data_IF_227106679725
#
_entry.id   IF_227106679725
#
_cell.length_a   1.000
_cell.length_b   1.000
_cell.length_c   1.000
_cell.angle_alpha   90.00
_cell.angle_beta   90.00
_cell.angle_gamma   90.00
#
_symmetry.space_group_name_H-M   'P 1'
#
loop_
_entity.id
_entity.type
_entity.pdbx_description
1 polymer ?
#
# COMPACT_ATOMS: atom_id res chain seq x y z
N UNK A 1 23.54 -13.02 -2.05
CA UNK A 1 23.91 -12.51 -3.61
C UNK A 1 24.26 -11.21 -3.80
N UNK A 2 25.39 -11.32 -4.81
CA UNK A 2 26.37 -10.40 -5.70
C UNK A 2 25.35 -8.93 -5.21
N UNK A 3 26.21 -7.85 -4.85
CA UNK A 3 25.65 -6.58 -4.21
C UNK A 3 26.50 -5.66 -5.47
N UNK A 4 25.47 -5.07 -6.25
CA UNK A 4 26.46 -3.96 -7.64
C UNK A 4 25.50 -2.28 -7.22
N UNK A 5 26.71 -1.52 -7.07
CA UNK A 5 26.10 -0.22 -6.44
C UNK A 5 26.53 0.99 -7.87
N UNK A 6 25.41 1.48 -8.20
CA UNK A 6 25.53 2.56 -9.02
C UNK A 6 25.15 3.80 -8.53
N UNK A 7 25.47 4.96 -8.99
CA UNK A 7 25.67 6.28 -8.20
C UNK A 7 26.21 7.11 -9.75
N UNK A 8 25.79 8.22 -9.57
CA UNK A 8 26.21 9.34 -10.44
C UNK A 8 26.59 9.87 -9.17
N UNK A 9 27.14 9.36 -8.06
CA UNK A 9 27.65 10.58 -7.00
C UNK A 9 28.55 9.78 -6.11
N UNK A 10 29.85 9.80 -6.27
CA UNK A 10 30.74 9.43 -5.65
C UNK A 10 30.90 9.46 -4.38
N UNK A 11 30.35 10.07 -3.58
CA UNK A 11 30.39 10.46 -2.08
C UNK A 11 29.31 9.02 -1.56
N UNK A 12 28.00 9.01 -2.42
CA UNK A 12 27.17 8.27 -2.29
C UNK A 12 27.69 6.62 -2.60
N UNK A 13 28.64 6.26 -3.54
CA UNK A 13 29.08 5.10 -3.80
C UNK A 13 30.44 4.72 -2.56
N UNK A 14 30.83 5.53 -2.20
CA UNK A 14 32.06 5.59 -0.95
C UNK A 14 31.31 5.00 0.37
N UNK A 15 30.10 6.07 0.51
CA UNK A 15 29.52 5.53 1.75
C UNK A 15 28.70 3.94 1.62
N UNK A 16 28.30 3.84 0.21
CA UNK A 16 27.98 2.15 0.64
C UNK A 16 28.38 1.55 0.22
N UNK A 17 29.90 1.41 -0.28
CA UNK A 17 30.49 0.76 -0.22
C UNK A 17 31.37 0.64 1.33
N UNK A 18 31.27 1.12 1.42
CA UNK A 18 31.81 0.94 3.42
C UNK A 18 30.74 0.14 4.11
N UNK A 19 29.55 -0.02 3.89
CA UNK A 19 28.51 -0.08 5.00
C UNK A 19 28.37 -1.54 4.04
N UNK A 20 28.01 -1.78 2.76
CA UNK A 20 28.31 -3.55 2.29
C UNK A 20 29.71 -4.07 2.74
N UNK A 21 30.97 -3.46 3.32
CA UNK A 21 31.78 -4.74 3.91
C UNK A 21 32.60 -4.80 2.69
N UNK A 22 32.83 -3.90 1.37
CA UNK A 22 33.53 -4.48 0.43
C UNK A 22 33.08 -5.87 -0.48
N UNK A 23 31.86 -5.81 -0.07
CA UNK A 23 31.05 -7.27 -1.05
C UNK A 23 30.68 -7.09 -2.06
N UNK A 24 30.36 -5.75 -2.38
CA UNK A 24 30.04 -4.77 -3.74
C UNK A 24 30.92 -4.14 -4.36
N UNK A 25 30.31 -4.25 -5.75
CA UNK A 25 31.12 -3.36 -6.82
C UNK A 25 30.11 -2.49 -7.25
N UNK A 26 30.95 -1.44 -7.41
CA UNK A 26 30.85 -0.42 -8.19
C UNK A 26 30.54 0.12 -10.00
N UNK A 27 29.67 0.44 -10.84
CA UNK A 27 29.58 0.24 -11.75
C UNK A 27 29.19 1.69 -12.43
N UNK A 28 29.87 2.20 -13.11
CA UNK A 28 30.03 3.79 -13.59
C UNK A 28 28.92 3.74 -14.88
N UNK A 29 29.08 2.90 -15.69
CA UNK A 29 28.19 2.62 -16.92
C UNK A 29 26.47 2.12 -17.34
N UNK A 30 25.66 2.66 -17.64
CA UNK A 30 24.66 1.95 -16.98
C UNK A 30 24.69 0.73 -18.46
N UNK A 31 25.59 0.73 -19.60
CA UNK A 31 25.29 -0.91 -20.47
C UNK A 31 25.99 -1.32 -19.59
N UNK A 32 26.90 -1.67 -18.75
CA UNK A 32 27.28 -2.53 -18.28
C UNK A 32 26.80 -2.90 -16.78
N UNK A 33 26.07 -1.78 -16.41
CA UNK A 33 24.54 -2.02 -15.50
C UNK A 33 23.75 -3.28 -16.08
N UNK A 34 22.80 -2.98 -17.03
CA UNK A 34 22.07 -3.59 -17.70
C UNK A 34 22.40 -5.00 -18.74
N UNK A 35 23.50 -5.68 -18.30
CA UNK A 35 24.08 -6.73 -18.60
C UNK A 35 24.07 -7.89 -17.02
N UNK A 36 24.20 -7.29 -15.93
CA UNK A 36 24.07 -7.61 -14.59
C UNK A 36 23.02 -8.55 -14.26
N UNK A 37 23.40 -9.68 -13.69
CA UNK A 37 22.04 -11.09 -13.75
C UNK A 37 22.45 -11.67 -12.44
N UNK A 38 21.39 -11.74 -11.88
CA UNK A 38 20.87 -12.36 -10.67
C UNK A 38 21.96 -11.79 -9.50
N UNK A 39 21.91 -10.62 -9.49
CA UNK A 39 22.42 -9.54 -8.20
C UNK A 39 21.02 -8.73 -7.51
N UNK A 40 21.83 -7.80 -6.51
CA UNK A 40 21.28 -7.17 -5.94
C UNK A 40 21.50 -5.49 -6.37
N UNK A 41 21.03 -4.83 -7.32
CA UNK A 41 21.55 -3.93 -7.63
C UNK A 41 20.99 -2.60 -6.85
N UNK A 42 21.67 -1.63 -5.95
CA UNK A 42 20.98 -0.38 -5.07
C UNK A 42 21.63 0.67 -6.24
N UNK A 43 20.76 1.13 -6.45
CA UNK A 43 20.76 1.98 -7.73
C UNK A 43 20.33 3.81 -6.65
N UNK A 44 21.27 4.75 -7.41
CA UNK A 44 20.92 5.89 -6.69
C UNK A 44 19.54 6.51 -7.71
N UNK A 45 18.56 7.37 -7.17
CA UNK A 45 17.33 7.52 -8.16
C UNK A 45 17.92 9.04 -9.04
N UNK A 46 18.68 9.80 -8.78
CA UNK A 46 19.19 11.09 -9.45
C UNK A 46 19.94 10.10 -10.62
N UNK A 47 20.75 8.89 -11.02
CA UNK A 47 21.37 8.39 -11.58
C UNK A 47 20.45 7.64 -13.19
N UNK A 48 18.97 7.79 -12.73
CA UNK A 48 18.22 7.24 -13.68
C UNK A 48 17.95 8.44 -15.18
N UNK A 49 17.84 8.14 -16.10
CA UNK A 49 17.32 8.83 -17.16
C UNK A 49 15.73 8.93 -17.13
N UNK A 50 15.37 9.86 -17.70
CA UNK A 50 13.80 9.72 -18.55
C UNK A 50 13.28 8.21 -18.72
N UNK A 51 14.04 7.28 -18.72
CA UNK A 51 13.87 5.46 -19.34
C UNK A 51 14.04 4.86 -18.13
N UNK A 52 13.52 5.53 -16.44
CA UNK A 52 13.30 4.58 -15.41
C UNK A 52 12.37 3.07 -15.30
N UNK A 53 11.66 3.37 -16.12
CA UNK A 53 10.57 2.26 -15.78
C UNK A 53 11.42 0.89 -16.98
N UNK A 54 11.57 1.26 -18.26
CA UNK A 54 12.41 0.47 -19.23
C UNK A 54 13.90 0.16 -18.43
N UNK A 55 14.34 0.77 -18.11
CA UNK A 55 16.04 0.51 -17.11
C UNK A 55 15.57 -0.77 -16.12
N UNK A 56 14.68 -0.26 -15.32
CA UNK A 56 13.86 -1.51 -13.91
C UNK A 56 13.49 -2.97 -14.74
N UNK A 57 12.42 -2.72 -15.39
CA UNK A 57 12.31 -3.49 -16.09
C UNK A 57 13.21 -4.48 -16.97
N UNK A 58 14.25 -4.10 -17.68
CA UNK A 58 15.13 -5.13 -18.42
C UNK A 58 16.39 -5.43 -17.00
N UNK A 59 16.53 -4.52 -15.45
CA UNK A 59 17.31 -5.02 -14.74
C UNK A 59 16.70 -6.15 -13.87
N UNK A 60 15.22 -6.18 -14.24
CA UNK A 60 14.28 -7.34 -13.67
C UNK A 60 13.92 -8.68 -14.39
N UNK A 61 14.21 -8.62 -15.88
CA UNK A 61 14.00 -9.70 -16.53
C UNK A 61 15.56 -10.63 -16.34
N UNK A 62 16.74 -9.55 -16.14
CA UNK A 62 17.76 -10.75 -15.85
C UNK A 62 17.71 -11.27 -14.52
N UNK A 63 17.12 -11.37 -13.55
CA UNK A 63 16.92 -11.95 -12.76
C UNK A 63 17.25 -10.79 -11.00
N UNK A 64 17.49 -9.69 -11.19
CA UNK A 64 17.98 -9.01 -10.22
C UNK A 64 16.70 -8.51 -9.71
N UNK A 65 17.35 -8.10 -8.50
CA UNK A 65 16.68 -7.69 -7.32
C UNK A 65 17.18 -5.53 -7.54
N UNK A 66 16.01 -4.84 -6.81
CA UNK A 66 16.05 -3.63 -7.01
C UNK A 66 16.12 -2.77 -5.54
N UNK A 67 17.19 -1.94 -5.11
CA UNK A 67 16.56 -1.07 -4.13
C UNK A 67 17.03 0.41 -4.81
N UNK A 68 16.38 1.00 -5.01
CA UNK A 68 16.13 2.24 -5.63
C UNK A 68 16.18 3.58 -3.73
N UNK A 69 17.79 3.95 -4.00
CA UNK A 69 17.91 4.86 -2.97
C UNK A 69 17.37 6.56 -3.49
N UNK A 70 16.87 7.26 -2.99
CA UNK A 70 16.65 9.02 -3.36
C UNK A 70 17.09 9.67 -2.19
N UNK A 71 18.01 10.61 -2.71
CA UNK A 71 18.71 12.20 -1.26
C UNK A 71 17.81 12.55 -1.07
N UNK A 72 16.04 12.83 -1.67
CA UNK A 72 14.91 13.00 -0.66
C UNK A 72 13.70 12.57 -1.07
N UNK A 73 13.80 11.36 -0.49
CA UNK A 73 12.22 10.31 -0.43
C UNK A 73 11.14 11.34 -0.91
N UNK A 74 10.28 10.96 -2.22
CA UNK A 74 9.23 11.31 -2.12
C UNK A 74 8.16 9.93 -2.20
N UNK A 75 6.83 9.67 -1.72
CA UNK A 75 5.55 9.18 -2.09
C UNK A 75 5.44 8.65 -3.27
N UNK A 76 5.31 9.74 -3.93
CA UNK A 76 4.79 9.42 -5.64
C UNK A 76 6.11 8.75 -5.95
N UNK A 77 7.08 9.32 -6.10
CA UNK A 77 8.38 8.38 -6.84
C UNK A 77 8.45 7.26 -6.28
N UNK A 78 7.89 6.73 -4.94
CA UNK A 78 8.53 5.58 -4.43
C UNK A 78 7.46 4.56 -5.00
N UNK A 79 6.08 5.13 -5.18
CA UNK A 79 4.79 4.48 -5.47
C UNK A 79 5.20 3.79 -6.93
N UNK A 80 5.80 4.91 -7.83
CA UNK A 80 5.63 4.81 -9.29
C UNK A 80 6.98 3.78 -9.45
N UNK A 81 8.15 3.79 -8.54
CA UNK A 81 9.35 2.32 -8.80
C UNK A 81 9.01 1.10 -8.19
N UNK A 82 8.06 1.10 -7.23
CA UNK A 82 7.54 -0.21 -6.50
C UNK A 82 6.87 -0.68 -7.61
N UNK A 83 5.79 0.53 -8.24
CA UNK A 83 4.69 -0.19 -9.88
C UNK A 83 5.96 -0.79 -10.20
N UNK A 84 6.69 0.11 -10.82
CA UNK A 84 8.09 -0.61 -11.74
C UNK A 84 8.37 -1.73 -11.57
N UNK A 85 8.32 -2.57 -10.79
CA UNK A 85 9.19 -3.99 -9.89
C UNK A 85 10.11 -3.82 -9.02
N UNK A 86 10.77 -2.01 -8.51
CA UNK A 86 11.64 -2.07 -7.42
C UNK A 86 11.17 -3.04 -6.02
N UNK A 87 12.02 -3.80 -6.04
CA UNK A 87 12.06 -4.65 -4.73
C UNK A 87 12.36 -3.67 -3.75
N UNK A 88 12.70 -2.10 -2.88
CA UNK A 88 12.57 -1.67 -2.52
C UNK A 88 12.90 0.16 -2.45
N UNK A 89 12.46 0.85 -1.50
CA UNK A 89 12.83 2.16 -1.98
C UNK A 89 13.47 2.81 -0.50
N UNK A 90 14.15 3.90 -0.58
CA UNK A 90 14.39 4.72 0.54
C UNK A 90 15.16 5.49 0.75
N UNK A 91 15.79 6.27 1.87
CA UNK A 91 17.04 7.60 1.74
C UNK A 91 18.19 7.24 1.55
N UNK A 92 18.96 7.48 0.45
CA UNK A 92 20.84 7.53 -0.07
C UNK A 92 21.23 7.67 1.06
N UNK A 93 20.88 8.37 1.96
CA UNK A 93 21.45 8.85 3.33
C UNK A 93 21.30 7.98 4.27
N UNK A 94 20.42 7.11 4.60
CA UNK A 94 20.06 6.32 5.77
C UNK A 94 20.93 5.42 6.17
N UNK A 95 20.80 5.39 7.75
CA UNK A 95 21.63 4.57 8.74
C UNK A 95 22.13 3.56 8.33
N UNK A 96 23.15 3.02 8.77
CA UNK A 96 23.93 1.57 8.40
C UNK A 96 22.88 0.76 8.41
N UNK A 97 22.64 0.53 9.69
CA UNK A 97 21.53 -0.58 10.37
C UNK A 97 20.39 -0.61 9.51
N UNK A 98 19.59 0.62 8.16
CA UNK A 98 18.92 0.75 7.56
C UNK A 98 19.29 0.09 6.24
N UNK A 99 20.58 0.10 5.88
CA UNK A 99 20.62 -0.38 4.43
C UNK A 99 21.14 -1.62 4.91
N UNK A 100 21.26 -2.43 5.59
CA UNK A 100 21.74 -4.05 6.12
C UNK A 100 20.24 -4.45 6.39
N UNK A 101 19.24 -3.73 6.68
CA UNK A 101 17.93 -4.68 6.63
C UNK A 101 17.54 -4.67 5.67
N UNK A 102 17.58 -3.29 4.69
CA UNK A 102 17.08 -3.07 3.73
C UNK A 102 17.77 -4.81 2.21
N UNK A 103 19.41 -5.13 2.52
CA UNK A 103 19.78 -6.03 1.74
C UNK A 103 19.33 -7.24 2.21
N UNK A 104 19.09 -7.89 3.44
CA UNK A 104 18.51 -8.33 3.85
C UNK A 104 17.66 -8.87 3.56
N UNK A 105 16.49 -7.89 4.20
CA UNK A 105 14.73 -8.37 3.43
C UNK A 105 14.78 -8.82 2.13
N UNK A 106 15.44 -7.93 1.27
CA UNK A 106 15.45 -8.33 -0.58
C UNK A 106 16.06 -9.38 -0.91
N UNK A 107 16.76 -10.04 0.07
CA UNK A 107 17.89 -11.04 -0.18
C UNK A 107 16.39 -12.36 0.18
N UNK A 108 15.91 -12.09 0.91
CA UNK A 108 14.70 -13.28 1.41
C UNK A 108 13.62 -13.17 0.64
N UNK A 109 14.03 -12.31 -0.66
CA UNK A 109 12.30 -12.12 -1.58
C UNK A 109 11.63 -11.03 -1.55
N UNK A 110 11.65 -10.00 -0.10
CA UNK A 110 10.75 -9.41 0.30
C UNK A 110 11.09 -8.27 -0.26
N UNK A 111 9.99 -7.48 -0.09
CA UNK A 111 10.02 -6.09 0.00
C UNK A 111 10.24 -5.19 0.81
N UNK A 112 11.42 -4.19 1.06
CA UNK A 112 11.66 -3.03 1.97
C UNK A 112 11.80 -1.85 1.79
N UNK A 113 11.04 -1.19 2.35
CA UNK A 113 11.01 0.74 2.70
C UNK A 113 11.15 0.91 3.84
N UNK A 114 11.89 2.32 4.01
CA UNK A 114 12.45 3.07 4.54
C UNK A 114 11.17 3.07 5.81
N UNK A 115 10.90 3.00 7.11
CA UNK A 115 10.40 3.57 8.09
C UNK A 115 9.91 4.49 8.10
N UNK A 116 10.39 5.91 7.69
CA UNK A 116 9.57 6.95 7.65
C UNK A 116 8.34 6.89 6.26
N UNK A 117 8.92 6.43 5.21
CA UNK A 117 8.20 6.12 4.11
C UNK A 117 6.87 5.34 4.09
N UNK A 118 7.14 3.80 5.04
CA UNK A 118 5.91 3.46 5.40
C UNK A 118 5.14 4.49 6.01
N UNK A 119 5.54 4.96 7.01
CA UNK A 119 4.48 5.96 7.83
C UNK A 119 3.52 6.84 6.65
N UNK A 120 4.65 7.76 6.18
CA UNK A 120 3.76 8.52 5.21
C UNK A 120 2.86 7.85 4.13
N UNK A 121 2.87 6.69 3.90
CA UNK A 121 2.27 5.93 2.98
C UNK A 121 0.89 5.36 3.19
N UNK A 122 0.91 5.14 4.85
CA UNK A 122 0.02 4.70 5.72
C UNK A 122 -1.33 5.95 6.02
N UNK A 123 -0.28 7.21 6.12
CA UNK A 123 -0.98 8.74 6.55
C UNK A 123 -1.90 8.73 5.30
N UNK A 124 -1.19 8.25 4.44
CA UNK A 124 -2.03 8.56 3.24
C UNK A 124 -3.38 7.81 2.71
N UNK A 125 -3.18 6.79 3.29
CA UNK A 125 -4.41 5.84 3.06
C UNK A 125 -5.95 6.49 3.24
N UNK A 126 -6.69 6.61 2.66
CA UNK A 126 -7.67 7.51 3.34
C UNK A 126 -8.63 6.40 4.26
N UNK A 127 -8.80 7.06 5.62
CA UNK A 127 -9.33 6.32 6.88
C UNK A 127 -10.58 5.12 6.26
N UNK A 128 -10.61 4.37 5.99
CA UNK A 128 -11.67 3.15 4.95
C UNK A 128 -13.06 3.52 5.76
N UNK A 129 -13.88 3.91 5.28
CA UNK A 129 -15.22 4.56 5.38
C UNK A 129 -16.40 3.50 6.23
N UNK A 130 -15.34 2.56 6.73
CA UNK A 130 -15.48 1.27 7.82
C UNK A 130 -16.53 1.85 9.03
N UNK A 131 -15.49 2.96 9.31
CA UNK A 131 -15.76 3.84 10.79
C UNK A 131 -17.06 4.56 10.36
N UNK A 132 -17.65 5.42 9.07
CA UNK A 132 -18.96 5.84 8.62
C UNK A 132 -19.92 5.24 9.08
N UNK A 133 -20.18 3.85 8.53
CA UNK A 133 -20.97 2.87 9.09
C UNK A 133 -20.85 2.42 9.98
N UNK A 134 -20.04 1.97 10.98
CA UNK A 134 -20.09 1.14 12.04
C UNK A 134 -21.00 2.50 13.19
N UNK A 135 -20.17 3.59 12.69
CA UNK A 135 -20.53 5.15 13.44
C UNK A 135 -22.22 5.35 13.40
N UNK A 136 -22.24 5.14 12.11
CA UNK A 136 -23.91 5.84 12.02
C UNK A 136 -24.82 4.15 12.40
N UNK A 137 -24.47 3.23 12.38
CA UNK A 137 -24.99 1.80 13.41
C UNK A 137 -25.22 2.06 14.54
N UNK A 138 -24.23 2.59 15.04
CA UNK A 138 -24.31 2.76 16.76
C UNK A 138 -25.37 4.19 16.73
N UNK A 139 -25.83 5.03 15.88
CA UNK A 139 -26.94 5.73 15.58
C UNK A 139 -28.20 5.39 15.87
N UNK A 140 -28.29 3.91 15.82
CA UNK A 140 -29.64 3.16 15.41
C UNK A 140 -29.95 2.89 16.76
N UNK A 141 -31.45 2.81 17.01
CA UNK A 141 -31.75 2.54 18.44
C UNK A 141 -31.84 0.68 18.09
N UNK A 142 -31.76 -0.12 19.30
CA UNK A 142 -31.91 -1.64 19.07
C UNK A 142 -33.35 -2.34 18.54
N UNK A 143 -34.30 -1.55 18.64
CA UNK A 143 -35.06 -2.34 17.81
C UNK A 143 -34.90 -1.43 16.46
N UNK A 144 -34.43 -0.37 15.48
CA UNK A 144 -34.17 0.20 14.02
C UNK A 144 -32.70 -1.08 13.91
N UNK A 145 -31.78 -1.80 14.81
CA UNK A 145 -30.96 -2.19 14.64
C UNK A 145 -31.55 -3.88 13.85
N UNK A 146 -32.43 -4.43 14.93
CA UNK A 146 -32.84 -5.16 14.15
C UNK A 146 -33.68 -5.69 13.31
N UNK A 147 -34.40 -4.75 12.86
CA UNK A 147 -34.81 -4.62 11.48
C UNK A 147 -34.21 -3.98 10.30
N UNK A 148 -33.19 -3.51 10.49
CA UNK A 148 -32.13 -3.15 9.62
C UNK A 148 -31.41 -5.04 9.10
N UNK A 149 -31.18 -5.38 10.06
CA UNK A 149 -30.49 -6.72 9.70
C UNK A 149 -31.65 -7.81 9.08
N UNK A 150 -32.57 -7.44 9.01
CA UNK A 150 -33.80 -8.48 8.62
C UNK A 150 -33.83 -7.93 7.01
N UNK A 151 -33.66 -6.43 6.90
CA UNK A 151 -33.80 -5.77 5.96
C UNK A 151 -33.01 -6.05 5.22
N UNK A 152 -31.40 -5.88 5.58
CA UNK A 152 -30.68 -6.70 4.79
C UNK A 152 -30.49 -7.83 4.10
N UNK A 153 -30.93 -8.75 4.96
CA UNK A 153 -31.01 -9.90 4.47
C UNK A 153 -32.41 -10.92 3.21
N UNK A 154 -32.73 -9.60 3.13
CA UNK A 154 -33.73 -9.92 1.99
C UNK A 154 -35.04 -10.11 2.77
N UNK A 155 -35.64 -9.87 4.01
CA UNK A 155 -36.95 -10.11 4.31
C UNK A 155 -37.89 -8.91 4.09
N UNK A 156 -39.29 -9.30 3.55
CA UNK A 156 -39.93 -8.47 3.19
C UNK A 156 -40.77 -8.12 4.70
N UNK A 157 -41.56 -6.44 4.74
CA UNK A 157 -42.09 -5.88 5.92
C UNK A 157 -43.11 -6.84 6.32
N UNK A 158 -43.66 -7.24 5.85
CA UNK A 158 -44.78 -8.45 6.45
C UNK A 158 -43.81 -9.71 7.24
N UNK A 159 -42.74 -10.46 6.47
CA UNK A 159 -41.74 -11.12 7.53
C UNK A 159 -41.20 -10.25 8.79
N UNK A 160 -40.73 -9.22 8.30
CA UNK A 160 -39.94 -8.60 9.67
C UNK A 160 -40.93 -8.16 10.93
N UNK A 161 -42.32 -7.69 10.26
CA UNK A 161 -43.39 -7.55 11.38
C UNK A 161 -43.77 -9.06 12.33
N UNK A 162 -43.78 -10.16 11.31
CA UNK A 162 -44.34 -11.36 11.89
C UNK A 162 -43.15 -12.11 13.08
N UNK A 163 -41.75 -11.61 12.43
CA UNK A 163 -40.33 -12.08 13.13
C UNK A 163 -39.85 -11.17 14.89
N UNK A 164 -40.35 -9.72 14.04
CA UNK A 164 -40.53 -8.90 16.00
C UNK A 164 -41.98 -8.98 16.66
N UNK A 165 -42.85 -9.56 16.30
CA UNK A 165 -43.98 -8.99 16.63
C UNK A 165 -44.84 -7.68 17.00
N UNK A 166 -44.63 -6.94 15.65
CA UNK A 166 -45.14 -6.09 14.85
C UNK A 166 -46.01 -5.46 14.08
N UNK A 167 -46.21 -4.91 13.24
CA UNK A 167 -47.38 -4.38 12.42
C UNK A 167 -46.44 -3.92 11.44
N UNK A 168 -46.81 -4.25 10.34
CA UNK A 168 -45.96 -4.04 9.03
C UNK A 168 -46.00 -2.40 8.92
N UNK A 169 -46.72 -1.28 9.08
CA UNK A 169 -46.55 -0.48 9.49
C UNK A 169 -45.84 0.40 10.46
N UNK A 170 -45.47 -0.44 11.73
CA UNK A 170 -44.50 0.08 12.45
C UNK A 170 -42.97 -0.44 11.42
N UNK A 171 -42.98 -1.67 11.27
CA UNK A 171 -41.49 -1.59 10.65
C UNK A 171 -41.60 -0.77 9.45
N UNK A 172 -42.37 -0.23 8.58
CA UNK A 172 -42.26 0.62 7.67
C UNK A 172 -41.92 2.06 8.13
N UNK A 173 -42.31 2.16 9.37
CA UNK A 173 -41.91 3.65 10.27
C UNK A 173 -40.07 3.36 10.45
N UNK A 174 -40.12 2.22 11.21
CA UNK A 174 -38.75 2.01 11.11
C UNK A 174 -37.58 2.43 10.04
N UNK A 175 -37.88 1.64 9.28
CA UNK A 175 -37.37 1.63 7.54
C UNK A 175 -37.11 3.12 7.70
N UNK A 176 -38.14 3.68 7.68
CA UNK A 176 -38.23 5.09 7.21
C UNK A 176 -36.95 6.23 7.89
N UNK A 177 -37.22 5.65 9.12
CA UNK A 177 -36.21 6.16 10.50
C UNK A 177 -34.74 5.95 9.92
N UNK A 178 -34.28 4.51 10.00
CA UNK A 178 -33.17 4.05 9.14
C UNK A 178 -32.63 4.43 7.86
N UNK A 179 -33.49 4.89 7.13
CA UNK A 179 -32.98 5.25 5.65
C UNK A 179 -32.36 6.89 6.01
N UNK A 180 -33.43 7.26 6.75
CA UNK A 180 -32.63 9.24 7.02
C UNK A 180 -31.47 9.24 7.55
N UNK A 181 -31.16 8.00 8.99
CA UNK A 181 -30.03 7.73 9.86
C UNK A 181 -29.04 7.86 9.06
N UNK A 182 -29.06 6.50 7.86
CA UNK A 182 -27.75 5.82 7.38
C UNK A 182 -27.83 6.72 6.24
N UNK A 183 -29.00 7.78 5.71
CA UNK A 183 -28.42 8.38 4.86
C UNK A 183 -28.64 7.53 2.87
N UNK A 184 -29.33 6.80 3.57
CA UNK A 184 -29.49 5.84 2.05
C UNK A 184 -31.32 6.30 1.51
N UNK A 185 -31.25 6.11 0.17
CA UNK A 185 -32.73 6.85 -0.02
C UNK A 185 -33.85 5.41 -0.30
N UNK A 186 -33.36 4.04 -0.59
CA UNK A 186 -33.77 2.84 -0.69
C UNK A 186 -33.34 1.44 0.05
N UNK A 187 -33.64 0.60 0.20
CA UNK A 187 -33.94 -1.05 0.19
C UNK A 187 -32.49 -1.28 -0.25
N UNK A 188 -32.29 -1.19 -1.36
CA UNK A 188 -31.24 -1.67 -2.13
C UNK A 188 -30.04 -0.40 -1.95
N UNK A 189 -30.02 0.40 -1.76
CA UNK A 189 -29.02 1.34 -1.31
C UNK A 189 -28.43 0.60 0.62
N UNK A 190 -29.59 0.35 1.11
CA UNK A 190 -29.37 -0.07 2.84
C UNK A 190 -28.62 -1.56 2.30
N UNK A 191 -28.68 -1.91 1.70
CA UNK A 191 -28.41 -3.13 1.33
C UNK A 191 -26.62 -3.85 0.96
N UNK A 192 -26.50 -2.56 -0.26
CA UNK A 192 -25.23 -1.99 -0.46
C UNK A 192 -24.27 -1.72 0.44
N UNK A 193 -24.90 -0.85 1.69
CA UNK A 193 -23.93 -0.14 2.31
C UNK A 193 -23.97 -0.88 3.35
N UNK A 194 -24.63 -2.38 3.91
CA UNK A 194 -23.86 -2.65 4.82
C UNK A 194 -23.45 -4.22 4.74
N UNK A 195 -23.07 -4.62 3.18
CA UNK A 195 -22.49 -5.61 2.48
C UNK A 195 -21.24 -5.23 2.98
#
# INVERSE_FOLDING_TARGET
MQIVLYSDDINLLSYWESVCNKQAISIDDMKDLLLIRNALIIINNSAFDEKQKETILKLKKNGNSILVLHRVPNIDSGRQLLAFGANGYGNALMKEHFLHSAIEAIEEGLIWLHPEFTSALIEQIPPKKVNDIALKIVTLSEREKEVVFLLKDGATYKRVAELLDITPRTVKAHASSIYKKLQVKDRLSLALLLK
#
